data_IF_005336895954
#
_entry.id   IF_005336895954
#
_cell.length_a   1.000
_cell.length_b   1.000
_cell.length_c   1.000
_cell.angle_alpha   90.00
_cell.angle_beta   90.00
_cell.angle_gamma   90.00
#
_symmetry.space_group_name_H-M   'P 1'
#
loop_
_entity.id
_entity.type
_entity.pdbx_description
1 polymer ?
#
# COMPACT_ATOMS: atom_id res chain seq x y z
N UNK A 1 -5.67 -20.85 -5.86
CA UNK A 1 -7.00 -22.11 -6.05
C UNK A 1 -6.62 -22.58 -7.46
N UNK A 2 -6.48 -23.45 -7.73
CA UNK A 2 -7.02 -24.26 -9.05
C UNK A 2 -8.54 -24.50 -8.65
N UNK A 3 -9.31 -24.31 -9.89
CA UNK A 3 -10.64 -24.34 -10.38
C UNK A 3 -11.82 -23.00 -10.24
N UNK A 4 -12.72 -23.17 -11.10
CA UNK A 4 -13.38 -22.30 -11.60
C UNK A 4 -13.18 -21.21 -11.85
N UNK A 5 -12.15 -20.85 -12.51
CA UNK A 5 -11.46 -19.50 -13.11
C UNK A 5 -11.19 -19.56 -15.08
N UNK A 6 -11.92 -19.96 -15.57
CA UNK A 6 -11.83 -20.22 -17.28
C UNK A 6 -10.78 -20.83 -17.62
N UNK A 7 -9.76 -22.10 -17.13
CA UNK A 7 -8.48 -22.68 -17.47
C UNK A 7 -7.40 -21.64 -17.19
N UNK A 8 -8.01 -20.50 -15.92
CA UNK A 8 -6.55 -19.73 -15.59
C UNK A 8 -5.87 -20.10 -14.39
N UNK A 9 -4.75 -19.98 -13.78
CA UNK A 9 -4.06 -19.99 -12.77
C UNK A 9 -3.84 -19.27 -11.81
N UNK A 10 -4.67 -18.64 -10.76
CA UNK A 10 -4.50 -17.51 -9.87
C UNK A 10 -3.30 -18.05 -8.71
N UNK A 11 -2.03 -17.12 -8.14
CA UNK A 11 -1.18 -17.33 -7.41
C UNK A 11 -1.25 -15.77 -6.37
N UNK A 12 -0.31 -15.60 -5.98
CA UNK A 12 -0.31 -14.22 -4.92
C UNK A 12 1.00 -14.45 -4.33
N UNK A 13 1.54 -13.87 -3.73
CA UNK A 13 2.84 -13.25 -3.29
C UNK A 13 2.65 -12.32 -2.35
N UNK A 14 2.50 -12.61 -0.98
CA UNK A 14 2.06 -11.62 0.06
C UNK A 14 3.83 -10.55 0.39
N UNK A 15 3.58 -9.84 1.26
CA UNK A 15 4.24 -8.51 1.42
C UNK A 15 6.17 -10.01 1.98
N UNK A 16 5.25 -10.76 3.10
CA UNK A 16 6.70 -11.43 3.44
C UNK A 16 7.50 -12.47 2.38
N UNK A 17 6.28 -12.84 1.47
CA UNK A 17 6.69 -13.81 0.34
C UNK A 17 7.60 -12.99 -1.09
N UNK A 18 7.49 -11.50 -0.64
CA UNK A 18 8.02 -11.06 -1.77
C UNK A 18 9.57 -10.55 -1.16
N UNK A 19 9.44 -10.49 -0.06
CA UNK A 19 10.81 -9.81 0.91
C UNK A 19 11.72 -11.44 0.76
N UNK A 20 11.00 -12.53 0.63
CA UNK A 20 11.73 -14.00 0.95
C UNK A 20 12.54 -14.10 -0.98
N UNK A 21 12.10 -13.78 -1.68
CA UNK A 21 11.70 -13.91 -3.17
C UNK A 21 13.18 -12.60 -3.77
N UNK A 22 12.82 -11.33 -3.24
CA UNK A 22 13.35 -10.58 -3.61
C UNK A 22 14.96 -10.46 -2.56
N UNK A 23 15.17 -11.16 -1.71
CA UNK A 23 16.00 -11.53 -1.04
C UNK A 23 17.14 -13.10 -1.76
N UNK A 24 16.56 -13.24 -2.48
CA UNK A 24 17.24 -14.38 -3.01
C UNK A 24 17.55 -14.44 -4.84
N UNK A 25 16.49 -13.64 -5.42
CA UNK A 25 16.56 -13.60 -6.79
C UNK A 25 16.52 -11.98 -7.29
N UNK A 26 17.23 -11.47 -8.10
CA UNK A 26 16.83 -10.05 -8.93
C UNK A 26 15.71 -10.16 -8.91
N UNK A 27 15.24 -8.92 -9.58
CA UNK A 27 13.81 -8.41 -9.73
C UNK A 27 14.02 -8.63 -10.90
N UNK A 28 15.06 -8.40 -12.17
CA UNK A 28 15.01 -9.02 -13.46
C UNK A 28 14.62 -10.27 -13.94
N UNK A 29 14.97 -11.63 -13.07
CA UNK A 29 14.58 -12.56 -12.87
C UNK A 29 13.08 -12.73 -12.27
N UNK A 30 12.34 -12.01 -11.83
CA UNK A 30 10.91 -12.53 -11.39
C UNK A 30 9.91 -12.07 -12.33
N UNK A 31 10.26 -11.08 -13.51
CA UNK A 31 10.00 -10.29 -14.83
C UNK A 31 10.11 -11.45 -15.95
N UNK A 32 11.49 -12.12 -16.16
CA UNK A 32 11.41 -13.08 -16.95
C UNK A 32 10.51 -14.04 -16.80
N UNK A 33 10.55 -14.54 -15.52
CA UNK A 33 9.24 -15.56 -15.18
C UNK A 33 7.88 -15.31 -15.36
N UNK A 34 7.79 -14.13 -15.41
CA UNK A 34 6.00 -13.40 -15.31
C UNK A 34 5.67 -13.26 -16.78
N UNK A 35 6.70 -12.90 -17.72
CA UNK A 35 6.67 -12.87 -19.22
C UNK A 35 6.83 -13.99 -20.11
N UNK A 36 7.97 -14.35 -20.00
CA UNK A 36 8.33 -15.45 -20.17
C UNK A 36 8.46 -17.00 -20.29
N UNK A 37 8.45 -17.43 -19.19
CA UNK A 37 8.07 -18.56 -18.55
C UNK A 37 5.87 -18.98 -18.47
N UNK A 38 5.83 -17.51 -17.54
CA UNK A 38 4.75 -17.65 -17.23
C UNK A 38 3.22 -16.89 -18.64
N UNK A 39 3.96 -16.73 -18.90
CA UNK A 39 3.18 -15.87 -19.91
C UNK A 39 2.10 -14.79 -19.69
N UNK A 40 2.24 -14.45 -18.43
CA UNK A 40 1.39 -13.24 -18.05
C UNK A 40 1.90 -11.95 -18.79
N UNK A 41 0.45 -11.40 -19.37
CA UNK A 41 0.55 -10.51 -19.84
C UNK A 41 0.07 -9.13 -18.67
N UNK A 42 -1.00 -9.17 -18.15
CA UNK A 42 -1.25 -8.15 -16.81
C UNK A 42 -1.19 -8.88 -15.40
N UNK A 43 -0.76 -7.94 -14.75
CA UNK A 43 -1.10 -8.25 -12.80
C UNK A 43 -2.65 -7.99 -12.59
N UNK A 44 -3.00 -8.76 -12.08
CA UNK A 44 -4.62 -8.56 -11.05
C UNK A 44 -4.18 -7.46 -9.60
N UNK A 45 -3.15 -7.94 -9.46
CA UNK A 45 -2.48 -7.04 -8.56
C UNK A 45 -1.22 -6.55 -8.52
N UNK A 46 -0.82 -5.17 -8.38
CA UNK A 46 0.37 -5.37 -7.42
C UNK A 46 0.59 -3.99 -6.27
N UNK A 47 1.54 -3.65 -5.46
CA UNK A 47 0.92 -3.28 -4.43
C UNK A 47 2.70 -3.11 -4.04
N UNK A 48 2.84 -1.35 -4.36
CA UNK A 48 4.34 -0.46 -3.93
C UNK A 48 4.08 -0.20 -2.80
N UNK A 49 5.48 -0.40 -1.88
CA UNK A 49 4.98 0.21 -0.60
C UNK A 49 6.63 1.06 -0.66
N UNK A 50 6.21 2.10 0.00
CA UNK A 50 7.50 2.86 0.73
C UNK A 50 7.26 3.08 2.05
N UNK A 51 8.67 2.95 2.81
CA UNK A 51 8.81 2.57 3.94
C UNK A 51 9.72 4.35 4.82
N UNK A 52 9.06 5.30 5.46
CA UNK A 52 9.37 6.37 6.20
C UNK A 52 9.74 6.47 7.42
N UNK A 53 10.81 6.25 7.49
CA UNK A 53 11.58 6.03 8.75
C UNK A 53 12.00 7.52 9.66
N UNK A 54 11.88 8.94 8.69
CA UNK A 54 12.02 9.92 9.35
C UNK A 54 10.38 10.64 9.64
N UNK A 55 9.79 10.10 9.25
CA UNK A 55 8.32 11.33 9.82
C UNK A 55 8.16 12.28 9.13
N UNK A 56 8.23 12.03 7.45
CA UNK A 56 8.06 13.50 6.59
C UNK A 56 6.62 13.45 5.84
N UNK A 57 6.56 11.63 5.95
CA UNK A 57 5.64 11.56 4.55
C UNK A 57 4.36 10.18 5.95
N UNK A 58 3.84 10.72 7.19
CA UNK A 58 2.98 10.90 8.12
C UNK A 58 1.41 11.03 7.28
N UNK A 59 0.13 10.12 8.05
CA UNK A 59 -0.70 10.54 7.75
C UNK A 59 -1.18 12.17 7.77
N UNK A 60 -0.52 13.14 8.06
CA UNK A 60 -1.11 14.35 8.03
C UNK A 60 -0.61 15.40 7.01
N UNK A 61 0.73 14.68 6.47
CA UNK A 61 1.02 15.04 4.92
C UNK A 61 -0.09 14.21 4.08
N UNK A 62 -0.32 12.95 4.29
CA UNK A 62 -1.07 12.28 3.10
C UNK A 62 -2.46 13.24 3.00
N UNK A 63 -2.79 13.77 4.27
CA UNK A 63 -4.01 14.45 4.22
C UNK A 63 -3.75 15.50 3.07
N UNK A 64 -2.88 16.58 3.74
CA UNK A 64 -2.63 17.81 2.93
C UNK A 64 -2.34 17.48 1.47
N UNK A 65 -1.39 16.33 0.92
CA UNK A 65 -0.84 15.34 -0.25
C UNK A 65 -2.75 15.56 -1.00
N UNK A 66 -3.75 14.92 -0.21
CA UNK A 66 -5.01 14.87 -0.56
C UNK A 66 -6.05 15.92 -0.90
N UNK A 67 -5.46 17.16 -0.20
CA UNK A 67 -6.51 18.17 -0.49
C UNK A 67 -6.06 19.08 -1.52
N UNK A 68 -4.81 18.95 -1.65
CA UNK A 68 -3.63 19.73 -2.83
C UNK A 68 -3.84 18.70 -3.86
N UNK A 69 -4.87 18.06 -3.70
CA UNK A 69 -5.17 17.12 -5.55
C UNK A 69 -4.06 16.13 -5.83
N UNK A 70 -3.04 15.91 -5.11
CA UNK A 70 -2.11 15.27 -5.43
C UNK A 70 -1.90 13.40 -5.62
N UNK A 71 -3.14 13.12 -5.48
CA UNK A 71 -4.11 11.44 -5.38
C UNK A 71 -4.93 11.33 -7.13
N UNK A 72 -4.51 12.37 -7.32
CA UNK A 72 -5.69 12.75 -8.93
C UNK A 72 -5.07 11.67 -9.96
N UNK A 73 -5.96 11.08 -10.92
CA UNK A 73 -5.56 9.92 -11.61
C UNK A 73 -5.99 10.29 -13.02
N UNK A 74 -6.57 11.76 -12.90
CA UNK A 74 -7.25 12.05 -14.45
C UNK A 74 -7.58 13.60 -14.21
N UNK A 75 -7.15 14.03 -15.60
CA UNK A 75 -7.39 15.32 -15.87
C UNK A 75 -9.46 16.27 -15.25
N UNK A 76 -10.07 15.60 -15.59
CA UNK A 76 -11.58 15.30 -15.42
C UNK A 76 -11.87 14.80 -14.15
N UNK A 77 -13.26 14.93 -13.73
CA UNK A 77 -13.64 14.15 -13.03
C UNK A 77 -13.53 14.01 -10.96
N UNK A 78 -14.30 13.69 -10.43
CA UNK A 78 -14.03 13.95 -9.13
C UNK A 78 -13.00 13.16 -8.76
N UNK A 79 -12.10 13.89 -8.10
CA UNK A 79 -11.05 13.30 -7.27
C UNK A 79 -11.48 12.00 -6.20
N UNK A 80 -10.07 11.23 -5.92
CA UNK A 80 -10.50 10.10 -5.00
C UNK A 80 -10.58 10.71 -3.53
N UNK A 81 -11.49 9.63 -3.25
CA UNK A 81 -12.53 10.41 -1.86
C UNK A 81 -10.98 9.74 -0.66
N UNK A 82 -10.86 10.34 0.07
CA UNK A 82 -9.82 10.12 1.63
C UNK A 82 -10.92 9.22 2.26
N UNK A 83 -10.45 8.24 3.26
CA UNK A 83 -10.94 7.97 4.21
C UNK A 83 -9.81 7.93 5.48
N UNK A 84 -11.03 8.06 6.36
CA UNK A 84 -10.84 7.70 8.10
C UNK A 84 -10.37 6.50 8.46
N UNK A 85 -9.25 6.26 9.10
CA UNK A 85 -9.71 4.80 9.86
C UNK A 85 -8.57 4.54 11.24
N UNK A 86 -8.71 5.72 11.80
CA UNK A 86 -8.44 5.71 13.23
C UNK A 86 -8.60 5.31 14.50
N UNK A 87 -7.45 5.01 14.99
CA UNK A 87 -8.51 4.82 16.92
C UNK A 87 -7.84 5.08 17.89
N UNK A 88 -8.34 5.86 18.71
CA UNK A 88 -7.28 6.71 19.63
C UNK A 88 -7.83 6.00 21.18
N UNK A 89 -6.80 6.01 21.44
CA UNK A 89 -6.63 5.38 23.19
C UNK A 89 -6.85 5.68 24.55
N UNK A 90 -5.92 6.70 23.31
CA UNK A 90 -6.50 8.27 25.33
C UNK A 90 -5.38 9.42 24.46
N UNK A 91 -5.80 10.53 25.38
CA UNK A 91 -5.00 12.01 24.93
C UNK A 91 -3.81 12.07 25.77
N UNK A 92 -2.66 12.24 25.01
CA UNK A 92 -1.47 12.34 25.65
C UNK A 92 -1.43 13.52 26.49
N UNK A 93 -0.30 13.49 27.05
CA UNK A 93 -0.21 14.93 28.55
C UNK A 93 -0.20 16.48 27.67
N UNK A 94 0.31 16.36 26.25
CA UNK A 94 0.46 17.46 25.40
C UNK A 94 -0.67 17.41 24.52
N UNK A 95 -2.02 17.13 25.05
CA UNK A 95 -3.20 16.97 24.16
C UNK A 95 -3.49 16.47 22.69
N UNK A 96 -2.40 15.50 22.97
CA UNK A 96 -2.29 15.24 21.07
C UNK A 96 -2.96 13.43 21.27
N UNK A 97 -4.05 13.01 20.29
CA UNK A 97 -4.45 11.89 20.45
C UNK A 97 -3.25 10.73 20.43
N UNK A 98 -3.05 9.83 21.42
CA UNK A 98 -2.43 8.53 21.11
C UNK A 98 -3.27 7.27 20.47
N UNK A 99 -2.58 7.33 18.73
CA UNK A 99 -3.52 6.07 18.48
C UNK A 99 -3.04 4.21 18.57
N UNK A 100 -3.84 4.20 18.58
CA UNK A 100 -4.08 2.41 18.69
C UNK A 100 -3.74 1.87 16.96
N UNK A 101 -4.72 2.80 16.27
CA UNK A 101 -4.67 3.15 15.12
C UNK A 101 -4.71 4.75 14.09
N UNK A 102 -3.82 4.08 13.20
CA UNK A 102 -3.60 5.64 12.92
C UNK A 102 -3.57 5.39 11.28
N UNK A 103 -4.33 5.95 10.05
CA UNK A 103 -4.04 5.17 8.10
C UNK A 103 -5.22 6.25 8.55
N UNK A 104 -4.45 6.66 6.75
CA UNK A 104 -5.71 7.16 5.76
C UNK A 104 -5.75 6.20 4.46
N UNK A 105 -7.07 6.12 3.79
CA UNK A 105 -7.05 5.40 2.57
C UNK A 105 -7.49 6.57 1.49
N UNK A 106 -6.91 6.28 0.22
CA UNK A 106 -7.22 7.38 -0.57
C UNK A 106 -8.01 6.38 -1.90
N UNK A 107 -8.50 6.87 -2.29
CA UNK A 107 -9.70 6.01 -3.45
C UNK A 107 -10.51 4.72 -2.83
N UNK A 108 -11.28 3.96 -3.69
CA UNK A 108 -11.94 2.40 -3.09
C UNK A 108 -10.87 1.42 -3.03
N UNK A 109 -11.37 0.56 -2.75
CA UNK A 109 -10.64 -1.05 -2.88
C UNK A 109 -10.77 -1.34 -3.65
N UNK A 110 -11.69 -0.91 -4.46
CA UNK A 110 -12.41 -1.72 -5.85
C UNK A 110 -11.81 -1.02 -7.02
N UNK A 111 -11.70 -0.10 -6.57
CA UNK A 111 -11.05 1.22 -8.10
C UNK A 111 -9.35 0.11 -8.55
N UNK A 112 -8.79 0.76 -9.67
CA UNK A 112 -7.84 0.48 -10.78
C UNK A 112 -6.32 1.58 -9.21
N UNK A 113 -6.46 1.96 -8.76
CA UNK A 113 -5.33 3.01 -7.18
C UNK A 113 -6.43 3.05 -6.32
N UNK A 114 -5.73 2.14 -5.24
CA UNK A 114 -6.16 2.21 -4.27
C UNK A 114 -4.88 2.96 -3.21
N UNK A 115 -5.03 3.71 -2.28
CA UNK A 115 -3.51 4.24 -1.27
C UNK A 115 -3.97 4.01 -0.28
N UNK A 116 -2.54 3.33 0.57
CA UNK A 116 -3.41 3.65 2.33
C UNK A 116 -1.65 4.27 2.71
N UNK A 117 -1.52 5.23 3.94
CA UNK A 117 -0.54 5.89 4.27
C UNK A 117 -0.91 5.35 5.93
N UNK A 118 -0.24 4.82 6.62
CA UNK A 118 -0.41 4.81 7.85
C UNK A 118 1.10 4.16 8.85
N UNK A 119 0.52 4.24 10.13
CA UNK A 119 2.03 4.06 11.08
C UNK A 119 2.04 2.58 10.92
N UNK A 120 3.07 2.31 10.40
CA UNK A 120 3.40 0.82 10.19
C UNK A 120 4.59 0.07 11.52
N UNK A 121 4.82 1.01 12.53
CA UNK A 121 5.49 0.69 13.96
C UNK A 121 4.44 0.54 14.93
N UNK A 122 3.42 1.47 14.64
CA UNK A 122 2.07 0.96 15.30
C UNK A 122 1.13 -0.42 14.91
N UNK A 123 1.24 -0.75 13.86
CA UNK A 123 0.60 -1.76 12.93
C UNK A 123 1.53 -3.17 13.48
N UNK A 124 2.61 -2.89 13.32
CA UNK A 124 3.74 -4.06 13.79
C UNK A 124 3.79 -3.93 15.49
N UNK A 125 3.17 -3.67 16.07
CA UNK A 125 3.21 -3.17 17.72
C UNK A 125 4.30 -3.08 17.88
N UNK A 126 5.17 -2.09 17.65
CA UNK A 126 6.47 -1.58 17.78
C UNK A 126 6.62 0.23 18.14
N UNK A 127 5.49 0.63 18.43
CA UNK A 127 5.34 2.26 19.07
C UNK A 127 6.02 2.36 20.06
N UNK A 128 5.72 1.00 21.00
CA UNK A 128 6.76 1.42 22.49
C UNK A 128 8.52 1.35 22.33
N UNK A 129 8.62 1.45 21.08
CA UNK A 129 10.15 1.53 21.15
C UNK A 129 10.94 3.08 21.23
N UNK A 130 9.68 3.99 20.33
CA UNK A 130 10.22 4.83 19.65
C UNK A 130 10.64 4.94 18.56
N UNK A 131 10.40 4.13 17.69
CA UNK A 131 10.63 3.70 15.98
C UNK A 131 9.47 4.63 15.45
N UNK A 132 10.11 5.72 14.93
CA UNK A 132 8.97 5.94 13.66
C UNK A 132 9.05 5.28 12.38
N UNK A 133 7.87 5.02 12.10
CA UNK A 133 7.60 4.71 10.80
C UNK A 133 6.21 4.17 9.99
N UNK A 134 6.13 5.24 9.43
CA UNK A 134 5.12 5.20 8.59
C UNK A 134 4.90 4.47 7.40
N UNK A 135 4.68 3.98 6.48
CA UNK A 135 4.31 3.32 5.37
C UNK A 135 3.29 3.97 4.28
N UNK A 136 3.58 4.58 3.05
CA UNK A 136 2.65 4.90 1.98
C UNK A 136 2.85 3.53 1.21
N UNK A 137 1.51 2.93 1.10
CA UNK A 137 0.97 1.54 0.07
C UNK A 137 0.41 2.05 -1.07
N UNK A 138 0.34 1.63 -2.21
CA UNK A 138 -0.42 1.70 -3.42
C UNK A 138 -0.42 0.53 -4.30
N UNK A 139 -2.11 0.04 -3.84
CA UNK A 139 -2.61 -0.88 -4.54
C UNK A 139 -3.32 -0.68 -6.38
N UNK A 140 -2.17 -1.19 -7.15
CA UNK A 140 -2.39 -1.11 -8.43
C UNK A 140 -3.28 -2.55 -9.09
N UNK A 141 -4.02 -2.50 -9.88
CA UNK A 141 -5.12 -3.40 -10.39
C UNK A 141 -5.07 -3.41 -11.54
N UNK A 142 -4.93 -4.42 -12.71
CA UNK A 142 -5.29 -4.64 -14.15
C UNK A 142 -3.55 -3.82 -14.77
N UNK A 143 -2.92 -4.55 -14.05
CA UNK A 143 -0.71 -3.61 -14.79
C UNK A 143 -0.87 -4.21 -15.27
N UNK A 144 0.04 -3.59 -16.71
CA UNK A 144 0.78 -4.60 -17.17
C UNK A 144 2.23 -4.90 -16.77
N UNK A 145 2.63 -6.07 -17.00
CA UNK A 145 3.46 -6.20 -16.81
C UNK A 145 5.08 -5.29 -17.48
N UNK A 146 5.17 -4.68 -18.71
CA UNK A 146 5.73 -3.88 -19.24
C UNK A 146 5.00 -2.63 -19.81
#
# INVERSE_FOLDING_TARGET
GIGGNNDTVHFQINGTGCKHVFARRPTWSLHDWLTNVLGVQTLARVDLAYDDYDGIFDCEYAYKAWRDDCFRTAERGRGPVLHEDMTIASIGKDGKPIYTKEQYSIGSRTSRIYWRIYNKALEQKLANTGLVWYRSEVELKKWNVD
#
